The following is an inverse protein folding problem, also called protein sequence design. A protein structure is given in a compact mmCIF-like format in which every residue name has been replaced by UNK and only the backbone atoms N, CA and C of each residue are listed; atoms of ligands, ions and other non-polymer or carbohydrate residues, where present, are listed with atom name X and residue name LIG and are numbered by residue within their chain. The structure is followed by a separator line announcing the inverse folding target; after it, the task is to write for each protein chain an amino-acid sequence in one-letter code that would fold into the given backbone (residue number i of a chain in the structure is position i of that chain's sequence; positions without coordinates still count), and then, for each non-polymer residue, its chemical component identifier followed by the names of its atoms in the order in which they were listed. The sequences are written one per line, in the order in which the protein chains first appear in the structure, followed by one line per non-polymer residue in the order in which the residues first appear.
data_IF_610031342017
#
_entry.id   IF_610031342017
#
_cell.length_a   1.000
_cell.length_b   1.000
_cell.length_c   1.000
_cell.angle_alpha   90.00
_cell.angle_beta   90.00
_cell.angle_gamma   90.00
#
_symmetry.space_group_name_H-M   'P 1'
#
loop_
_entity.id
_entity.type
_entity.pdbx_description
1 polymer ?
#
# COMPACT_ATOMS: atom_id res chain seq x y z
N UNK A 1 -21.56 -5.68 -23.51
CA UNK A 1 -20.01 -4.79 -22.78
C UNK A 1 -19.77 -5.96 -22.23
N UNK A 2 -18.07 -5.71 -22.48
CA UNK A 2 -16.91 -6.85 -22.18
C UNK A 2 -16.74 -6.74 -20.12
N UNK A 3 -16.92 -7.62 -19.92
CA UNK A 3 -17.20 -7.97 -18.33
C UNK A 3 -15.60 -8.17 -18.01
N UNK A 4 -14.55 -7.54 -18.86
CA UNK A 4 -13.11 -7.61 -18.54
C UNK A 4 -12.73 -6.09 -18.15
N UNK A 5 -12.32 -5.91 -16.21
CA UNK A 5 -12.05 -4.68 -16.66
C UNK A 5 -10.58 -4.22 -17.11
N UNK A 6 -10.60 -2.82 -17.03
CA UNK A 6 -9.46 -2.50 -17.91
C UNK A 6 -7.92 -2.87 -17.16
N UNK A 7 -6.94 -2.75 -18.57
CA UNK A 7 -6.00 -3.17 -17.60
C UNK A 7 -5.37 -2.09 -17.06
N UNK A 8 -5.25 -1.20 -16.57
CA UNK A 8 -4.63 -0.28 -15.66
C UNK A 8 -5.50 -0.79 -14.07
N UNK A 9 -6.80 -1.38 -14.49
CA UNK A 9 -7.50 -1.74 -12.94
C UNK A 9 -6.86 -2.96 -13.02
N UNK A 10 -6.55 -3.81 -13.56
CA UNK A 10 -6.15 -5.31 -13.47
C UNK A 10 -4.59 -5.41 -12.46
N UNK A 11 -3.79 -4.07 -12.91
CA UNK A 11 -2.80 -4.34 -12.43
C UNK A 11 -2.70 -3.17 -11.59
N UNK A 12 -3.31 -2.42 -10.96
CA UNK A 12 -3.78 -1.62 -9.62
C UNK A 12 -3.91 -2.08 -8.89
N UNK A 13 -4.86 -3.47 -8.76
CA UNK A 13 -5.36 -4.85 -7.93
C UNK A 13 -4.38 -5.60 -7.34
N UNK A 14 -3.42 -5.86 -8.12
CA UNK A 14 -2.39 -6.44 -7.93
C UNK A 14 -0.99 -6.03 -7.37
N UNK A 15 -0.95 -4.28 -6.84
CA UNK A 15 -0.08 -3.82 -6.66
C UNK A 15 -0.63 -3.40 -4.55
N UNK A 16 0.66 -3.44 -3.60
CA UNK A 16 0.48 -3.65 -2.75
C UNK A 16 -0.75 -2.71 -2.15
N UNK A 17 -0.99 -1.19 -2.97
CA UNK A 17 -1.64 -0.23 -2.24
C UNK A 17 -0.96 0.42 -0.67
N UNK A 18 0.63 0.26 -1.13
CA UNK A 18 1.10 0.97 0.34
C UNK A 18 1.53 2.28 0.18
N UNK A 19 0.79 3.00 -1.30
CA UNK A 19 1.30 4.51 -1.50
C UNK A 19 2.44 4.86 -1.23
N UNK A 20 3.42 4.47 -1.05
CA UNK A 20 4.99 4.57 -1.00
C UNK A 20 5.65 5.27 -1.59
N UNK A 21 5.63 5.27 -2.80
CA UNK A 21 5.92 6.11 -4.32
C UNK A 21 7.85 4.97 -4.21
N UNK A 22 7.95 4.58 -3.90
CA UNK A 22 9.56 4.06 -4.11
C UNK A 22 10.05 3.70 -5.80
N UNK A 23 8.37 3.23 -6.66
CA UNK A 23 8.34 2.58 -7.84
C UNK A 23 8.68 4.39 -8.45
N UNK A 24 8.76 5.03 -8.02
CA UNK A 24 9.11 6.85 -8.60
C UNK A 24 7.40 6.98 -9.25
N UNK A 25 6.60 6.80 -8.65
CA UNK A 25 4.95 7.30 -8.76
C UNK A 25 4.41 7.72 -7.76
N UNK A 26 3.58 8.67 -7.72
CA UNK A 26 2.53 9.14 -6.31
C UNK A 26 2.20 8.14 -5.55
N UNK A 27 1.92 6.98 -6.24
CA UNK A 27 1.28 5.60 -5.99
C UNK A 27 0.77 4.22 -6.69
N UNK A 28 0.01 3.20 -6.35
CA UNK A 28 0.19 2.19 -6.89
C UNK A 28 -0.39 2.47 -8.43
N UNK A 29 -2.16 3.56 -8.56
CA UNK A 29 -2.82 3.65 -9.60
C UNK A 29 -1.72 4.65 -10.43
N UNK A 30 -1.25 5.44 -10.78
CA UNK A 30 -0.56 5.97 -11.33
C UNK A 30 1.03 5.40 -11.88
N UNK A 31 1.52 4.46 -11.42
CA UNK A 31 2.15 3.20 -11.82
C UNK A 31 1.70 1.85 -12.99
N UNK A 32 0.46 1.63 -12.32
CA UNK A 32 -0.33 0.97 -13.00
C UNK A 32 -0.78 1.13 -14.59
N UNK A 33 -0.48 2.99 -14.36
CA UNK A 33 -1.24 3.10 -15.38
C UNK A 33 0.27 3.40 -16.74
N UNK A 34 1.31 3.72 -15.65
CA UNK A 34 2.24 3.97 -16.87
C UNK A 34 2.42 2.67 -17.27
N UNK A 35 2.57 1.44 -16.43
CA UNK A 35 2.81 0.28 -16.61
C UNK A 35 1.68 -0.40 -18.09
N UNK A 36 0.14 -0.06 -18.07
CA UNK A 36 -0.32 -0.25 -19.25
C UNK A 36 -0.24 0.85 -20.43
N UNK A 37 0.40 1.87 -20.26
CA UNK A 37 0.78 2.60 -21.17
C UNK A 37 2.18 2.26 -21.96
N UNK A 38 2.98 1.12 -21.64
CA UNK A 38 4.38 0.50 -21.70
C UNK A 38 5.31 1.70 -21.27
N UNK A 39 5.41 2.60 -20.35
CA UNK A 39 5.77 3.66 -19.86
C UNK A 39 7.31 3.53 -18.78
N UNK A 40 6.52 1.89 -18.09
CA UNK A 40 7.46 1.63 -17.22
C UNK A 40 7.35 -0.17 -17.20
N UNK A 41 8.28 -0.58 -16.33
CA UNK A 41 8.68 -1.98 -16.52
C UNK A 41 7.67 -2.44 -15.18
N UNK A 42 7.87 -3.99 -14.87
CA UNK A 42 6.92 -4.60 -13.82
C UNK A 42 7.98 -4.80 -12.37
N UNK A 43 9.26 -4.61 -12.78
CA UNK A 43 10.10 -4.52 -11.66
C UNK A 43 10.42 -3.37 -10.31
N UNK A 44 9.41 -2.52 -11.12
CA UNK A 44 9.77 -1.27 -10.28
C UNK A 44 9.18 -1.33 -8.71
N UNK A 45 8.47 -2.04 -7.92
CA UNK A 45 7.85 -2.02 -7.15
C UNK A 45 8.25 -2.63 -5.65
N UNK A 46 9.19 -2.43 -4.85
CA UNK A 46 9.59 -2.52 -3.68
C UNK A 46 8.83 -3.64 -3.05
N UNK A 47 7.89 -3.09 -2.04
CA UNK A 47 6.75 -3.62 -1.75
C UNK A 47 5.94 -4.80 -2.04
N UNK A 48 5.86 -4.82 -3.67
CA UNK A 48 5.20 -5.63 -4.36
C UNK A 48 6.49 -7.06 -4.38
N UNK A 49 7.54 -6.92 -4.38
CA UNK A 49 8.97 -7.99 -4.44
C UNK A 49 9.02 -8.61 -5.51
N UNK A 50 9.40 -9.66 -5.99
CA UNK A 50 9.43 -10.58 -6.90
C UNK A 50 8.45 -11.49 -7.04
N UNK A 51 7.25 -11.89 -5.85
CA UNK A 51 5.96 -12.22 -6.58
C UNK A 51 5.11 -11.33 -6.84
N UNK A 52 5.01 -9.84 -6.83
CA UNK A 52 4.52 -8.86 -7.47
C UNK A 52 4.76 -8.42 -8.86
N UNK A 53 6.13 -8.52 -8.82
CA UNK A 53 7.05 -8.57 -10.50
C UNK A 53 6.15 -9.73 -11.14
N UNK A 54 6.11 -10.86 -10.88
CA UNK A 54 5.94 -12.25 -11.54
C UNK A 54 4.20 -11.69 -11.74
N UNK A 55 4.12 -11.39 -11.23
CA UNK A 55 1.85 -11.39 -11.28
C UNK A 55 1.75 -10.12 -12.24
N UNK A 56 2.40 -8.87 -12.38
CA UNK A 56 2.41 -8.31 -13.01
C UNK A 56 2.43 -8.51 -14.64
N UNK A 57 3.64 -9.19 -14.90
CA UNK A 57 4.14 -9.53 -15.89
C UNK A 57 3.30 -10.35 -16.85
N UNK A 58 2.50 -11.67 -16.08
CA UNK A 58 1.83 -12.27 -16.41
C UNK A 58 0.07 -11.87 -17.10
N UNK A 59 -0.03 -10.54 -16.18
CA UNK A 59 -1.02 -9.63 -16.73
C UNK A 59 -0.72 -9.08 -18.19
N UNK A 60 0.50 -8.50 -18.35
CA UNK A 60 1.07 -7.94 -19.15
C UNK A 60 1.54 -8.73 -20.71
N UNK A 61 1.79 -9.97 -20.16
CA UNK A 61 1.78 -11.10 -21.08
C UNK A 61 3.49 -10.74 -21.28
N UNK A 62 4.36 -10.56 -20.38
CA UNK A 62 5.71 -10.22 -20.43
C UNK A 62 6.78 -10.79 -20.14
N UNK A 63 8.37 -10.98 -20.51
CA UNK A 63 8.63 -11.70 -19.40
C UNK A 63 8.97 -11.69 -18.39
N UNK A 64 8.90 -12.52 -17.02
CA UNK A 64 9.06 -12.38 -15.49
C UNK A 64 10.35 -11.63 -15.17
N UNK A 65 10.91 -10.80 -14.45
CA UNK A 65 12.34 -10.00 -14.29
C UNK A 65 11.96 -10.03 -12.81
N UNK A 66 13.25 -10.30 -12.29
CA UNK A 66 13.13 -9.65 -10.60
C UNK A 66 12.75 -8.14 -10.07
N UNK A 67 12.68 -8.21 -8.81
CA UNK A 67 12.50 -7.04 -8.79
C UNK A 67 13.61 -5.91 -8.53
N UNK A 68 13.83 -4.29 -9.10
CA UNK A 68 14.60 -4.12 -9.22
C UNK A 68 15.11 -3.23 -7.71
N UNK A 69 16.38 -4.09 -7.02
CA UNK A 69 16.54 -3.81 -5.52
C UNK A 69 17.49 -2.45 -5.36
N UNK A 70 17.57 -2.03 -5.99
CA UNK A 70 18.07 -0.20 -5.60
C UNK A 70 16.43 0.44 -5.48
N UNK A 71 15.65 0.08 -5.42
CA UNK A 71 15.12 0.81 -5.20
C UNK A 71 14.10 0.61 -3.71
N UNK A 72 15.05 -0.11 -3.20
CA UNK A 72 14.14 -0.34 -1.59
C UNK A 72 14.42 -2.52 -1.58
N UNK A 73 14.08 -2.25 -0.31
CA UNK A 73 14.19 -3.64 0.48
C UNK A 73 12.58 -4.09 0.19
N UNK A 74 12.49 -5.61 -0.20
CA UNK A 74 11.03 -6.23 -0.27
C UNK A 74 10.76 -6.68 1.50
N UNK A 75 9.78 -5.98 2.16
CA UNK A 75 9.66 -6.12 3.65
C UNK A 75 8.40 -7.13 3.36
N UNK A 76 7.70 -7.65 4.54
CA UNK A 76 6.92 -8.72 4.45
C UNK A 76 5.95 -7.59 4.60
N UNK A 77 4.47 -8.17 4.23
CA UNK A 77 3.13 -7.06 4.35
C UNK A 77 3.13 -6.96 5.80
N UNK A 78 2.64 -5.76 6.50
CA UNK A 78 2.37 -5.39 7.40
C UNK A 78 1.55 -4.66 7.69
N UNK A 79 1.07 -4.66 8.91
CA UNK A 79 -0.11 -3.91 9.13
C UNK A 79 0.01 -2.45 10.30
N UNK A 80 -1.00 -1.61 10.95
CA UNK A 80 -0.94 -0.72 11.59
C UNK A 80 -1.83 -1.25 12.97
N UNK A 81 -0.83 -0.86 14.31
CA UNK A 81 -1.29 -1.32 15.26
C UNK A 81 -1.42 -0.27 15.96
N UNK A 82 -2.40 0.44 16.75
CA UNK A 82 -2.52 1.64 17.62
C UNK A 82 -2.25 1.10 18.93
N UNK A 83 -1.59 1.58 20.03
CA UNK A 83 -1.50 1.04 21.10
C UNK A 83 -2.32 1.81 22.24
N UNK A 84 -3.85 1.00 22.11
CA UNK A 84 -4.59 1.60 23.23
C UNK A 84 -4.61 2.61 24.33
N UNK A 85 -3.60 1.80 25.38
CA UNK A 85 -3.78 2.51 26.29
C UNK A 85 -2.92 4.02 26.23
N UNK A 86 -2.05 4.56 24.79
CA UNK A 86 -1.81 5.94 24.70
C UNK A 86 -2.33 6.43 24.11
N UNK A 87 -3.40 5.86 23.31
CA UNK A 87 -4.16 6.76 22.13
C UNK A 87 -4.99 8.34 23.09
N UNK A 88 -4.80 9.07 22.83
CA UNK A 88 -5.77 10.38 22.89
C UNK A 88 -6.79 10.49 22.44
N UNK A 89 -7.57 9.69 21.25
CA UNK A 89 -8.48 10.09 20.51
C UNK A 89 -8.45 11.46 19.84
N UNK A 90 -7.14 11.66 18.99
CA UNK A 90 -7.25 13.05 18.56
C UNK A 90 -7.72 13.11 17.33
N UNK A 91 -8.39 11.91 16.62
CA UNK A 91 -8.76 11.87 15.54
C UNK A 91 -7.54 11.56 13.91
N UNK A 92 -6.55 12.39 13.93
CA UNK A 92 -5.56 12.89 13.31
C UNK A 92 -5.25 11.21 12.20
N UNK A 93 -5.05 10.33 12.92
CA UNK A 93 -4.66 8.99 12.18
C UNK A 93 -6.00 8.62 10.96
N UNK A 94 -7.08 8.77 11.74
CA UNK A 94 -8.64 8.55 10.59
C UNK A 94 -8.15 9.30 9.74
N UNK A 95 -8.07 11.33 9.68
CA UNK A 95 -8.04 11.74 8.45
C UNK A 95 -6.63 11.11 7.48
N UNK A 96 -5.77 11.21 8.02
CA UNK A 96 -4.51 10.14 7.24
C UNK A 96 -4.88 8.70 6.64
N UNK A 97 -5.45 8.00 7.11
CA UNK A 97 -6.30 6.93 6.39
C UNK A 97 -6.41 6.56 5.15
N UNK A 98 -6.13 6.42 3.74
CA UNK A 98 -6.40 6.49 2.83
C UNK A 98 -8.00 5.53 2.45
N UNK A 99 -7.67 4.22 3.46
CA UNK A 99 -8.52 2.99 2.98
C UNK A 99 -9.99 2.98 4.01
N UNK A 100 -9.70 3.94 4.26
CA UNK A 100 -10.50 3.98 6.21
C UNK A 100 -10.61 2.72 7.22
N UNK A 101 -9.26 2.14 6.92
CA UNK A 101 -9.13 1.36 7.86
C UNK A 101 -9.14 1.32 9.71
N UNK A 102 -8.88 3.08 9.94
CA UNK A 102 -8.97 3.01 11.40
C UNK A 102 -10.20 3.44 11.94
N UNK A 103 -11.02 2.93 13.23
CA UNK A 103 -11.79 2.94 13.37
C UNK A 103 -12.02 3.77 14.83
N UNK A 104 -12.79 4.69 15.41
CA UNK A 104 -12.96 4.78 16.76
C UNK A 104 -13.53 6.21 16.53
N UNK A 105 -13.39 7.20 17.56
CA UNK A 105 -14.02 9.01 17.59
C UNK A 105 -12.78 9.96 18.38
N UNK A 106 -13.70 11.38 17.99
CA UNK A 106 -13.03 11.90 19.16
C UNK A 106 -13.28 12.26 20.78
N UNK A 107 -11.73 12.26 21.36
CA UNK A 107 -11.91 11.39 22.63
C UNK A 107 -12.30 9.91 22.77
N UNK A 108 -12.42 9.10 21.50
CA UNK A 108 -11.67 7.44 21.95
C UNK A 108 -11.04 6.82 21.29
N UNK A 109 -10.76 5.79 22.06
CA UNK A 109 -9.63 5.12 21.72
C UNK A 109 -9.54 4.62 20.31
N UNK A 110 -8.68 4.72 19.03
CA UNK A 110 -8.84 4.34 17.85
C UNK A 110 -8.38 2.81 17.83
N UNK A 111 -8.88 1.97 16.94
CA UNK A 111 -8.21 0.81 16.65
C UNK A 111 -7.97 0.45 15.21
N UNK A 112 -7.40 -0.73 14.69
CA UNK A 112 -6.85 -0.85 12.97
C UNK A 112 -7.87 -2.05 12.59
N UNK A 113 -8.90 -1.85 11.69
CA UNK A 113 -9.13 -3.13 11.12
C UNK A 113 -8.21 -3.68 10.24
N UNK A 114 -7.22 -4.47 10.80
CA UNK A 114 -6.14 -4.95 9.76
C UNK A 114 -6.47 -5.50 8.42
N UNK A 115 -7.37 -5.93 7.78
CA UNK A 115 -7.80 -6.83 6.88
C UNK A 115 -7.98 -5.52 5.91
N UNK A 116 -8.31 -4.34 6.57
CA UNK A 116 -8.48 -2.90 5.23
C UNK A 116 -7.26 -2.20 5.35
N UNK A 117 -6.33 -2.72 6.31
CA UNK A 117 -5.36 -1.55 6.35
C UNK A 117 -4.02 -2.30 5.30
N UNK A 118 -3.43 -1.72 4.53
CA UNK A 118 -2.97 -1.90 3.73
C UNK A 118 -0.97 -1.41 4.13
N UNK A 119 -0.43 -1.32 5.33
CA UNK A 119 0.72 -0.99 6.24
C UNK A 119 1.44 0.37 5.24
N UNK A 120 0.26 0.97 4.81
CA UNK A 120 0.93 1.89 4.36
C UNK A 120 1.86 3.50 4.88
N UNK A 121 1.85 2.89 5.95
CA UNK A 121 2.27 4.13 7.27
C UNK A 121 2.12 5.58 7.67
N UNK A 122 0.67 5.93 6.54
CA UNK A 122 0.55 7.66 6.68
C UNK A 122 0.11 7.83 7.81
N UNK A 123 -0.18 6.91 8.97
CA UNK A 123 -1.01 7.21 9.57
C UNK A 123 -0.34 7.29 10.92
N UNK A 124 1.14 6.85 10.92
CA UNK A 124 2.58 6.87 11.84
C UNK A 124 2.44 8.61 12.05
N UNK A 125 2.99 9.35 11.36
CA UNK A 125 3.14 10.87 11.43
C UNK A 125 2.69 12.07 11.68
N UNK A 126 1.02 11.90 11.41
CA UNK A 126 0.08 12.28 12.20
C UNK A 126 -0.43 12.09 13.80
N UNK A 127 0.29 10.88 13.92
CA UNK A 127 0.01 10.60 15.68
C UNK A 127 1.06 11.45 16.65
N UNK A 128 -0.04 12.40 17.16
CA UNK A 128 1.13 13.45 17.84
C UNK A 128 1.20 12.92 19.33
N UNK A 129 1.07 11.44 19.94
CA UNK A 129 1.56 10.85 20.93
C UNK A 129 2.38 9.59 20.43
N UNK A 130 2.54 8.95 19.24
CA UNK A 130 3.71 8.19 19.09
C UNK A 130 3.22 6.84 19.26
N UNK A 131 1.68 6.42 19.23
CA UNK A 131 1.07 5.61 19.22
C UNK A 131 0.98 4.30 18.44
N UNK A 132 1.95 4.62 17.06
CA UNK A 132 1.19 3.36 16.32
C UNK A 132 2.63 2.83 15.72
N UNK A 133 2.34 1.58 15.94
CA UNK A 133 3.40 0.50 15.37
C UNK A 133 3.17 0.16 14.29
N UNK A 134 3.78 -0.57 13.27
CA UNK A 134 3.31 -1.57 12.31
C UNK A 134 4.07 -3.27 12.87
N UNK A 135 2.73 -3.81 12.37
CA UNK A 135 3.26 -5.37 12.74
C UNK A 135 3.39 -6.81 11.74
N UNK A 136 4.06 -7.32 11.37
CA UNK A 136 3.95 -8.52 10.39
C UNK A 136 2.49 -9.07 10.24
N UNK A 137 1.91 -8.86 9.23
CA UNK A 137 0.58 -10.15 9.15
C UNK A 137 0.88 -11.45 8.74
#
# INVERSE_FOLDING_TARGET
MSLIPPLTERLDRLLPQTQCGQCGYDGCRPYAQAMARGEAGVDRCPPGGDAGARALAQVLDVPAIPFDRSRGEHKAPQVALIVEADCIGCTKCIQACPVDAIVGGAKYMHTVIADLCTGCELCIPPCPVDCIELVPT
#
